data_IF_015437497448
#
_entry.id   IF_015437497448
#
_cell.length_a   1.000
_cell.length_b   1.000
_cell.length_c   1.000
_cell.angle_alpha   90.00
_cell.angle_beta   90.00
_cell.angle_gamma   90.00
#
_symmetry.space_group_name_H-M   'P 1'
#
loop_
_entity.id
_entity.type
_entity.pdbx_description
1 polymer ?
#
# COMPACT_ATOMS: atom_id res chain seq x y z
N UNK A 1 16.70 -2.18 -19.32
CA UNK A 1 16.32 -1.97 -19.25
C UNK A 1 15.55 -1.96 -18.84
N UNK A 2 15.37 -1.35 -18.58
CA UNK A 2 15.14 -0.98 -17.99
C UNK A 2 13.59 -1.06 -17.65
N UNK A 3 12.96 -1.71 -17.35
CA UNK A 3 11.97 -1.77 -17.03
C UNK A 3 11.80 -1.41 -15.34
N UNK A 4 12.36 -0.43 -15.13
CA UNK A 4 12.85 0.33 -14.05
C UNK A 4 11.40 1.35 -13.78
N UNK A 5 10.53 1.85 -14.77
CA UNK A 5 9.62 2.70 -14.77
C UNK A 5 8.39 1.66 -14.07
N UNK A 6 8.62 0.44 -15.01
CA UNK A 6 7.42 -0.29 -14.98
C UNK A 6 7.40 -0.83 -13.28
N UNK A 7 8.43 -0.91 -12.89
CA UNK A 7 8.64 -1.71 -11.50
C UNK A 7 8.20 -0.40 -10.52
N UNK A 8 8.85 0.71 -10.59
CA UNK A 8 8.35 1.76 -10.10
C UNK A 8 6.49 1.58 -9.45
N UNK A 9 5.96 1.62 -10.83
CA UNK A 9 4.51 1.89 -10.87
C UNK A 9 3.85 1.11 -10.48
N UNK A 10 4.47 -0.23 -10.65
CA UNK A 10 3.41 -1.63 -10.28
C UNK A 10 3.76 -1.42 -8.69
N UNK A 11 2.76 -2.30 -8.23
CA UNK A 11 2.32 -2.41 -7.01
C UNK A 11 2.49 -3.52 -6.57
N UNK A 12 3.47 -4.35 -6.84
CA UNK A 12 3.70 -5.71 -6.39
C UNK A 12 3.72 -5.76 -4.44
N UNK A 13 3.52 -6.99 -4.08
CA UNK A 13 3.02 -7.51 -3.05
C UNK A 13 3.97 -6.65 -1.76
N UNK A 14 5.43 -6.36 -2.57
CA UNK A 14 6.13 -5.75 -1.48
C UNK A 14 5.86 -4.51 -1.28
N UNK A 15 5.91 -4.04 -2.19
CA UNK A 15 5.33 -2.35 -2.06
C UNK A 15 4.13 -2.17 -0.91
N UNK A 16 2.85 -3.42 -1.37
CA UNK A 16 1.74 -3.18 -0.86
C UNK A 16 1.72 -3.01 0.63
N UNK A 17 2.79 -4.20 1.13
CA UNK A 17 3.38 -4.49 2.26
C UNK A 17 3.64 -3.33 3.34
N UNK A 18 4.83 -2.32 2.50
CA UNK A 18 5.61 -1.34 3.01
C UNK A 18 4.31 -0.67 3.55
N UNK A 19 3.44 -0.31 2.12
CA UNK A 19 2.82 0.65 2.61
C UNK A 19 1.76 0.43 3.79
N UNK A 20 1.30 -0.63 3.81
CA UNK A 20 0.17 -0.71 5.17
C UNK A 20 0.82 -0.81 6.67
N UNK A 21 1.97 -1.25 6.33
CA UNK A 21 2.72 -1.29 7.77
C UNK A 21 3.29 0.05 8.29
N UNK A 22 3.34 1.16 7.34
CA UNK A 22 3.24 2.47 7.62
C UNK A 22 1.94 3.03 8.37
N UNK A 23 0.77 2.53 7.34
CA UNK A 23 -0.21 3.01 7.94
C UNK A 23 -0.64 2.33 9.24
N UNK A 24 -0.30 1.41 9.49
CA UNK A 24 -0.35 0.70 10.58
C UNK A 24 0.18 1.03 12.05
N UNK A 25 1.68 1.66 11.59
CA UNK A 25 2.34 2.21 12.67
C UNK A 25 1.86 3.58 13.04
N UNK A 26 0.93 4.21 12.03
CA UNK A 26 0.57 5.62 12.26
C UNK A 26 1.63 6.23 11.67
N UNK A 27 2.13 6.22 10.13
CA UNK A 27 3.27 7.40 9.81
C UNK A 27 2.75 7.97 8.95
N UNK A 28 1.10 7.26 8.30
CA UNK A 28 0.72 8.06 6.85
C UNK A 28 -0.72 7.56 6.88
N UNK A 29 -1.50 8.06 6.57
CA UNK A 29 -3.05 7.39 6.38
C UNK A 29 -3.49 7.07 5.12
N UNK A 30 -4.56 6.74 4.62
CA UNK A 30 -5.24 5.87 3.70
C UNK A 30 -5.39 7.45 2.94
N UNK A 31 -5.68 8.18 3.66
CA UNK A 31 -6.34 9.51 2.88
C UNK A 31 -4.59 10.26 2.21
N UNK A 32 -3.69 10.59 3.27
CA UNK A 32 -2.49 11.13 2.70
C UNK A 32 -1.98 9.79 1.30
N UNK A 33 -1.98 8.57 1.44
CA UNK A 33 -1.09 7.54 0.50
C UNK A 33 -2.18 7.35 -0.75
N UNK A 34 -3.51 7.81 -0.71
CA UNK A 34 -4.54 7.64 -1.68
C UNK A 34 -3.94 8.98 -2.77
N UNK A 35 -3.41 9.71 -2.29
CA UNK A 35 -2.67 11.24 -2.94
C UNK A 35 -1.89 11.06 -3.18
N UNK A 36 -0.65 10.80 -2.35
CA UNK A 36 0.75 10.45 -2.86
C UNK A 36 1.28 9.37 -3.88
N UNK A 37 0.17 8.74 -3.63
CA UNK A 37 0.34 7.31 -5.06
C UNK A 37 -0.79 7.50 -6.18
N UNK A 38 -1.17 8.43 -6.00
CA UNK A 38 -2.58 8.52 -7.22
C UNK A 38 -3.51 7.50 -6.99
N UNK A 39 -3.42 6.93 -6.06
CA UNK A 39 -4.46 5.47 -5.87
C UNK A 39 -6.11 6.08 -4.79
N UNK A 40 -6.95 4.78 -5.02
CA UNK A 40 -8.32 5.04 -5.08
C UNK A 40 -8.30 4.60 -3.37
N UNK A 41 -8.51 5.56 -2.40
CA UNK A 41 -8.74 5.48 -1.17
C UNK A 41 -9.28 3.55 -0.82
N UNK A 42 -10.15 3.23 -1.85
CA UNK A 42 -10.46 1.54 -1.02
C UNK A 42 -9.82 0.59 -1.72
N UNK A 43 -9.13 1.30 -2.41
CA UNK A 43 -7.65 -0.03 -2.53
C UNK A 43 -6.94 -0.20 -1.32
N UNK A 44 -6.05 0.76 -1.13
CA UNK A 44 -5.39 1.31 0.24
C UNK A 44 -6.23 0.30 1.17
N UNK A 45 -7.48 1.14 1.66
CA UNK A 45 -8.69 0.10 2.55
C UNK A 45 -8.26 -1.60 2.81
N UNK A 46 -8.78 -1.69 1.83
CA UNK A 46 -8.68 -3.14 1.14
C UNK A 46 -7.11 -3.79 1.45
N UNK A 47 -6.31 -3.17 0.94
CA UNK A 47 -5.16 -3.84 1.63
C UNK A 47 -4.87 -3.91 2.80
N UNK A 48 -4.86 -2.57 3.66
CA UNK A 48 -4.87 -2.68 5.32
C UNK A 48 -5.20 -4.07 5.81
N UNK A 49 -7.15 -3.93 5.36
CA UNK A 49 -7.83 -4.67 5.72
C UNK A 49 -7.51 -6.30 5.57
N UNK A 50 -7.27 -6.87 4.30
CA UNK A 50 -6.52 -8.04 4.24
C UNK A 50 -4.94 -8.26 5.01
N UNK A 51 -4.18 -7.33 5.18
CA UNK A 51 -3.39 -7.36 5.96
C UNK A 51 -3.99 -7.71 7.58
N UNK A 52 -4.60 -7.09 8.36
CA UNK A 52 -5.08 -7.21 9.53
C UNK A 52 -5.67 -8.54 9.44
N UNK A 53 -6.24 -8.89 8.48
CA UNK A 53 -6.91 -10.67 8.95
C UNK A 53 -6.26 -11.61 8.69
N UNK A 54 -4.68 -11.17 7.62
CA UNK A 54 -3.65 -12.52 7.96
C UNK A 54 -3.26 -11.98 9.20
N UNK A 55 -3.00 -11.00 10.19
CA UNK A 55 -2.07 -10.74 11.27
C UNK A 55 -3.27 -11.66 12.06
N UNK A 56 -4.02 -11.78 11.84
CA UNK A 56 -5.18 -12.16 12.90
C UNK A 56 -5.15 -13.90 12.94
N UNK A 57 -4.42 -14.36 11.65
CA UNK A 57 -4.50 -16.03 11.93
C UNK A 57 -3.52 -16.52 12.55
#
# INVERSE_FOLDING_TARGET
>A
MTDVPDEVQRWTAKRKSALVIEILQGKTTVSEASRAFDLPPSEIETWVDEAKRGMEN
#
